data_IF_438985431803
#
_entry.id   IF_438985431803
#
_cell.length_a   1.000
_cell.length_b   1.000
_cell.length_c   1.000
_cell.angle_alpha   90.00
_cell.angle_beta   90.00
_cell.angle_gamma   90.00
#
_symmetry.space_group_name_H-M   'P 1'
#
loop_
_entity.id
_entity.type
_entity.pdbx_description
1 polymer ?
#
# COMPACT_ATOMS: atom_id res chain seq x y z
N UNK A 1 -56.95 -36.34 5.16
CA UNK A 1 -56.05 -36.68 4.51
C UNK A 1 -55.33 -35.29 4.90
N UNK A 2 -53.63 -35.76 6.04
CA UNK A 2 -53.26 -34.69 6.89
C UNK A 2 -51.77 -34.18 5.80
N UNK A 3 -51.47 -33.69 5.50
CA UNK A 3 -50.59 -32.99 4.51
C UNK A 3 -49.11 -33.06 5.42
N UNK A 4 -47.83 -33.73 5.16
CA UNK A 4 -46.96 -34.17 5.73
C UNK A 4 -45.96 -33.08 5.36
N UNK A 5 -46.06 -31.97 6.27
CA UNK A 5 -44.75 -31.15 5.66
C UNK A 5 -43.98 -31.79 6.16
N UNK A 6 -42.52 -31.78 5.30
CA UNK A 6 -41.05 -31.85 5.46
C UNK A 6 -40.59 -30.68 5.61
N UNK A 7 -40.45 -30.24 6.65
CA UNK A 7 -39.46 -29.52 7.52
C UNK A 7 -37.87 -29.68 6.96
N UNK A 8 -37.51 -28.83 6.15
CA UNK A 8 -36.65 -29.00 5.48
C UNK A 8 -35.14 -28.17 6.04
N UNK A 9 -34.27 -29.03 6.80
CA UNK A 9 -33.21 -28.58 7.53
C UNK A 9 -32.29 -27.06 6.94
N UNK A 10 -32.80 -25.94 8.00
CA UNK A 10 -32.31 -25.14 7.32
C UNK A 10 -30.73 -25.17 8.08
N UNK A 11 -29.89 -24.74 7.66
CA UNK A 11 -28.28 -25.73 7.46
C UNK A 11 -27.86 -23.83 8.10
N UNK A 12 -28.07 -23.49 9.16
CA UNK A 12 -26.57 -22.91 9.93
C UNK A 12 -25.60 -22.51 8.87
N UNK A 13 -25.42 -20.78 9.11
CA UNK A 13 -24.39 -20.64 8.38
C UNK A 13 -23.00 -21.43 8.88
N UNK A 14 -22.49 -21.68 7.69
CA UNK A 14 -20.97 -22.64 8.19
C UNK A 14 -20.14 -21.97 9.47
N UNK A 15 -19.80 -22.06 9.95
CA UNK A 15 -18.88 -21.19 11.39
C UNK A 15 -17.56 -21.35 10.71
N UNK A 16 -17.17 -20.22 9.41
CA UNK A 16 -15.73 -19.81 8.89
C UNK A 16 -14.83 -20.45 10.04
N UNK A 17 -13.25 -20.24 9.85
CA UNK A 17 -12.65 -20.75 10.82
C UNK A 17 -12.25 -18.77 11.06
N UNK A 18 -11.64 -18.92 12.36
CA UNK A 18 -10.94 -17.52 12.84
C UNK A 18 -10.56 -16.94 11.56
N UNK A 19 -9.23 -17.52 11.79
CA UNK A 19 -8.33 -17.02 10.72
C UNK A 19 -8.57 -16.68 9.60
N UNK A 20 -9.61 -17.23 9.00
CA UNK A 20 -10.51 -16.89 7.16
C UNK A 20 -11.31 -15.54 8.03
N UNK A 21 -11.60 -15.39 8.74
CA UNK A 21 -12.80 -14.35 8.63
C UNK A 21 -11.94 -13.01 8.98
N UNK A 22 -10.34 -13.23 9.82
CA UNK A 22 -9.93 -11.76 10.25
C UNK A 22 -9.04 -11.43 8.40
N UNK A 23 -8.98 -11.98 7.81
CA UNK A 23 -8.31 -12.01 6.51
C UNK A 23 -9.78 -11.14 5.52
N UNK A 24 -10.80 -11.40 5.81
CA UNK A 24 -12.43 -10.75 5.43
C UNK A 24 -12.68 -9.34 6.02
N UNK A 25 -12.54 -9.32 7.35
CA UNK A 25 -12.21 -8.22 7.54
C UNK A 25 -11.28 -7.36 7.68
N UNK A 26 -9.84 -7.24 7.63
CA UNK A 26 -9.20 -6.89 6.83
C UNK A 26 -9.41 -6.11 5.62
N UNK A 27 -9.72 -7.11 4.78
CA UNK A 27 -10.37 -6.61 3.48
C UNK A 27 -11.06 -5.78 3.25
N UNK A 28 -12.31 -5.65 3.98
CA UNK A 28 -13.11 -5.17 4.18
C UNK A 28 -12.59 -3.38 4.78
N UNK A 29 -12.06 -3.50 5.89
CA UNK A 29 -10.98 -2.49 6.50
C UNK A 29 -10.66 -1.64 5.23
N UNK A 30 -9.78 -2.30 4.82
CA UNK A 30 -9.06 -1.34 3.52
C UNK A 30 -9.82 -1.13 2.53
N UNK A 31 -11.19 -1.50 2.15
CA UNK A 31 -12.13 -0.97 1.31
C UNK A 31 -12.72 0.33 1.87
N UNK A 32 -12.80 0.11 3.14
CA UNK A 32 -13.56 1.14 3.59
C UNK A 32 -12.51 2.31 4.04
N UNK A 33 -11.58 2.27 3.97
CA UNK A 33 -10.21 3.27 4.26
C UNK A 33 -10.15 3.95 2.99
N UNK A 34 -10.35 3.19 1.30
CA UNK A 34 -10.04 3.77 0.48
C UNK A 34 -11.50 4.70 0.10
N UNK A 35 -12.74 4.19 0.54
CA UNK A 35 -14.04 5.29 0.05
C UNK A 35 -13.79 6.48 1.24
N UNK A 36 -13.21 6.53 2.16
CA UNK A 36 -13.08 7.49 2.95
C UNK A 36 -12.42 8.45 2.90
N UNK A 37 -11.05 8.50 2.45
CA UNK A 37 -10.15 9.02 2.05
C UNK A 37 -10.07 10.09 0.65
N UNK A 38 -10.17 11.18 0.78
CA UNK A 38 -10.59 12.06 -0.24
C UNK A 38 -9.16 12.69 -0.06
N UNK A 39 -8.59 12.58 1.11
CA UNK A 39 -7.01 14.06 0.82
C UNK A 39 -6.19 12.87 1.28
N UNK A 40 -4.93 13.40 0.85
CA UNK A 40 -3.66 12.43 0.45
C UNK A 40 -2.35 13.39 1.78
N UNK A 41 -3.25 13.49 3.17
CA UNK A 41 -2.42 13.43 3.70
C UNK A 41 -1.60 12.26 4.39
N UNK A 42 -0.17 12.28 5.00
CA UNK A 42 0.66 11.77 5.14
C UNK A 42 0.32 10.56 6.59
N UNK A 43 -0.62 11.24 6.88
CA UNK A 43 -1.21 10.53 8.08
C UNK A 43 -2.03 9.10 7.27
N UNK A 44 -3.14 9.81 6.34
CA UNK A 44 -3.76 8.71 5.65
C UNK A 44 -2.76 7.94 4.92
N UNK A 45 -1.75 7.99 4.40
CA UNK A 45 -0.53 6.95 4.05
C UNK A 45 -0.32 6.03 4.57
N UNK A 46 -0.26 6.46 6.34
CA UNK A 46 0.57 5.48 6.93
C UNK A 46 -1.14 4.34 7.39
N UNK A 47 -1.86 5.01 7.60
CA UNK A 47 -3.29 4.36 7.83
C UNK A 47 -3.15 3.19 6.51
N UNK A 48 -3.20 4.01 5.42
CA UNK A 48 -3.21 2.69 4.28
C UNK A 48 -2.52 1.67 4.17
N UNK A 49 -1.02 2.03 4.70
CA UNK A 49 0.17 1.33 4.41
C UNK A 49 0.07 -0.04 5.53
N UNK A 50 -0.92 0.43 6.68
CA UNK A 50 -0.54 -0.02 7.66
C UNK A 50 -2.23 -1.02 7.81
N UNK A 51 -2.99 -0.55 7.19
CA UNK A 51 -4.11 -1.66 6.69
C UNK A 51 -3.69 -2.66 5.89
N UNK A 52 -3.07 -2.03 4.86
CA UNK A 52 -2.08 -3.33 4.07
C UNK A 52 -0.96 -4.33 4.72
N UNK A 53 -0.36 -3.87 5.96
CA UNK A 53 0.49 -4.77 6.56
C UNK A 53 -0.79 -5.88 6.72
N UNK A 54 -1.68 -5.38 7.69
CA UNK A 54 -2.27 -6.32 8.40
C UNK A 54 -3.07 -7.12 7.91
N UNK A 55 -3.41 -6.71 6.35
CA UNK A 55 -3.84 -7.94 5.75
C UNK A 55 -3.14 -8.77 5.18
N UNK A 56 -1.90 -8.34 4.76
CA UNK A 56 -0.48 -9.20 4.47
C UNK A 56 -0.05 -10.40 5.83
N UNK A 57 -0.36 -9.83 7.14
CA UNK A 57 0.35 -10.24 7.91
C UNK A 57 -0.92 -11.68 8.25
N UNK A 58 -2.28 -11.32 8.04
CA UNK A 58 -3.79 -12.01 8.14
C UNK A 58 -3.48 -13.53 7.02
N UNK A 59 -2.88 -13.31 5.89
CA UNK A 59 -3.17 -14.17 4.57
C UNK A 59 -1.73 -14.72 5.19
N UNK A 60 -0.83 -13.95 5.80
CA UNK A 60 0.34 -15.09 5.35
C UNK A 60 -0.24 -16.34 6.65
N UNK A 61 -0.85 -16.11 7.74
CA UNK A 61 -1.36 -16.95 8.77
C UNK A 61 -2.38 -17.92 8.21
N UNK A 62 -3.13 -17.29 6.98
CA UNK A 62 -3.84 -17.98 6.66
C UNK A 62 -3.36 -19.26 5.56
N UNK A 63 -1.99 -18.65 4.99
CA UNK A 63 -1.22 -19.44 4.41
C UNK A 63 -0.97 -20.92 4.97
N UNK A 64 -0.98 -20.37 5.88
CA UNK A 64 -0.24 -21.54 6.90
C UNK A 64 -1.04 -22.59 7.60
N UNK A 65 -2.52 -22.60 7.44
CA UNK A 65 -3.59 -24.02 7.39
C UNK A 65 -3.34 -24.76 6.64
N UNK A 66 -3.24 -26.34 6.64
CA UNK A 66 -2.96 -27.39 6.15
C UNK A 66 -4.26 -27.60 5.02
N UNK A 67 -5.34 -27.02 5.02
CA UNK A 67 -6.87 -26.92 4.57
C UNK A 67 -6.32 -26.14 3.46
N UNK A 68 -5.36 -24.97 3.40
CA UNK A 68 -5.37 -23.82 2.72
C UNK A 68 -4.17 -24.27 1.25
N UNK A 69 -3.21 -25.16 1.82
CA UNK A 69 -2.31 -25.79 1.49
C UNK A 69 -2.57 -26.84 0.85
N UNK A 70 -3.40 -27.14 0.99
CA UNK A 70 -3.77 -28.84 0.58
C UNK A 70 -5.00 -28.01 -0.83
N UNK A 71 -5.67 -26.53 -0.95
CA UNK A 71 -6.44 -26.26 -1.82
C UNK A 71 -5.42 -26.15 -2.61
N UNK A 72 -4.37 -25.13 -2.73
CA UNK A 72 -3.55 -24.40 -2.93
C UNK A 72 -2.54 -24.75 -4.11
N UNK A 73 -2.02 -26.18 -3.28
CA UNK A 73 -1.56 -27.69 -4.31
C UNK A 73 -1.97 -28.30 -5.21
N UNK A 74 -3.18 -28.24 -5.17
CA UNK A 74 -3.93 -28.94 -6.53
C UNK A 74 -3.70 -28.26 -7.84
N UNK A 75 -3.28 -28.89 -8.85
CA UNK A 75 -2.65 -28.41 -10.02
C UNK A 75 -4.05 -27.36 -10.74
N UNK A 76 -5.19 -27.81 -10.46
CA UNK A 76 -6.50 -26.31 -11.00
C UNK A 76 -5.88 -25.24 -10.43
N UNK A 77 -5.58 -24.73 -9.44
CA UNK A 77 -4.82 -23.96 -8.88
C UNK A 77 -3.69 -23.20 -9.00
N UNK A 78 -2.98 -23.56 -9.59
CA UNK A 78 -1.76 -23.01 -10.27
C UNK A 78 -1.22 -22.04 -10.61
N UNK A 79 -2.05 -21.57 -11.83
CA UNK A 79 -2.17 -20.45 -12.98
C UNK A 79 -2.48 -19.34 -11.47
N UNK A 80 -3.57 -19.51 -10.62
CA UNK A 80 -3.82 -18.45 -9.58
C UNK A 80 -2.52 -18.18 -8.95
N UNK A 81 -2.10 -19.30 -7.99
CA UNK A 81 -0.70 -19.33 -7.41
C UNK A 81 -0.09 -18.40 -7.89
N UNK A 82 0.50 -18.58 -9.19
CA UNK A 82 1.65 -17.87 -10.17
C UNK A 82 0.94 -16.22 -10.56
N UNK A 83 -0.40 -16.11 -10.57
CA UNK A 83 -0.77 -14.71 -10.67
C UNK A 83 -0.45 -14.14 -9.63
N UNK A 84 -0.94 -14.65 -8.02
CA UNK A 84 -1.03 -13.75 -7.13
C UNK A 84 0.81 -13.81 -6.84
N UNK A 85 1.60 -14.34 -6.94
CA UNK A 85 3.44 -14.40 -6.88
C UNK A 85 3.41 -12.89 -8.08
N UNK A 86 2.80 -12.97 -9.14
CA UNK A 86 3.08 -11.37 -9.85
C UNK A 86 2.94 -10.61 -9.25
N UNK A 87 0.99 -10.44 -8.62
CA UNK A 87 1.00 -9.66 -7.93
C UNK A 87 1.77 -8.92 -6.54
N UNK A 88 1.92 -10.25 -5.91
CA UNK A 88 2.85 -9.85 -4.76
C UNK A 88 4.40 -9.32 -5.11
N UNK A 89 4.93 -9.35 -6.65
CA UNK A 89 5.88 -9.34 -6.73
C UNK A 89 6.12 -7.99 -7.35
N UNK A 90 5.27 -7.41 -8.09
CA UNK A 90 4.88 -5.68 -8.84
C UNK A 90 4.85 -5.07 -7.25
N UNK A 91 4.26 -5.40 -6.05
CA UNK A 91 3.44 -4.77 -5.09
C UNK A 91 5.00 -4.47 -4.35
N UNK A 92 5.64 -5.39 -4.02
CA UNK A 92 7.11 -5.40 -3.79
C UNK A 92 8.26 -4.13 -4.22
N UNK A 93 8.13 -4.19 -5.57
CA UNK A 93 8.93 -3.37 -6.83
C UNK A 93 8.65 -2.27 -6.28
N UNK A 94 7.39 -1.71 -6.20
CA UNK A 94 6.24 -0.06 -5.94
C UNK A 94 6.87 -0.22 -4.52
N UNK A 95 6.96 -1.19 -3.46
CA UNK A 95 7.99 -0.53 -1.93
C UNK A 95 9.36 -0.49 -2.19
N UNK A 96 9.89 -1.00 -3.20
CA UNK A 96 11.60 -0.88 -3.26
C UNK A 96 11.75 0.81 -3.97
N UNK A 97 10.99 0.89 -4.54
CA UNK A 97 10.59 2.41 -5.66
C UNK A 97 10.17 3.30 -4.71
N UNK A 98 9.27 3.10 -3.81
CA UNK A 98 9.01 4.06 -2.32
C UNK A 98 9.95 4.21 -1.80
N UNK A 99 10.78 2.90 -1.15
CA UNK A 99 12.09 3.48 0.25
C UNK A 99 13.15 3.96 -0.65
N UNK A 100 13.36 3.37 -1.50
CA UNK A 100 14.58 4.77 -2.50
C UNK A 100 14.04 6.30 -2.33
N UNK A 101 13.01 6.78 -2.58
CA UNK A 101 12.70 7.76 -2.88
C UNK A 101 12.70 8.34 -1.33
N UNK A 102 12.27 7.75 -0.21
CA UNK A 102 11.68 8.05 1.11
C UNK A 102 13.17 8.06 1.61
N UNK A 103 14.30 7.60 0.96
CA UNK A 103 15.35 7.77 1.92
C UNK A 103 15.97 8.90 1.14
N UNK A 104 15.99 9.18 -0.35
CA UNK A 104 16.18 10.32 -1.10
C UNK A 104 16.07 11.33 -0.08
N UNK A 105 14.45 11.80 -0.08
CA UNK A 105 14.01 13.19 0.68
C UNK A 105 14.52 13.32 1.94
N UNK A 106 14.56 12.17 3.02
CA UNK A 106 14.99 12.64 4.50
C UNK A 106 16.67 13.24 4.23
N UNK A 107 17.50 12.61 3.45
CA UNK A 107 18.88 12.93 3.18
C UNK A 107 18.86 14.68 2.81
N UNK A 108 17.68 14.75 1.65
CA UNK A 108 17.68 16.66 1.45
C UNK A 108 17.41 17.21 2.66
N UNK A 109 16.19 16.56 3.61
CA UNK A 109 15.54 17.56 4.28
C UNK A 109 16.34 17.95 5.64
N UNK A 110 17.55 16.71 6.06
CA UNK A 110 19.09 16.83 7.17
C UNK A 110 19.58 17.81 6.73
N UNK A 111 19.99 17.74 4.76
CA UNK A 111 20.81 18.69 4.01
C UNK A 111 20.52 19.98 4.41
N UNK A 112 18.83 20.17 3.83
CA UNK A 112 18.60 21.28 4.30
C UNK A 112 18.51 22.21 6.14
N UNK A 113 18.06 21.03 6.83
CA UNK A 113 18.16 21.51 8.10
C UNK A 113 19.67 21.78 8.75
N UNK A 114 20.54 21.19 8.30
CA UNK A 114 21.55 21.58 8.50
C UNK A 114 22.50 22.35 8.18
N UNK A 115 22.05 22.87 6.81
CA UNK A 115 22.22 24.43 6.64
C UNK A 115 21.83 25.48 6.96
N UNK A 116 20.38 25.36 7.59
CA UNK A 116 20.04 26.08 8.18
C UNK A 116 20.83 26.38 9.71
N UNK A 117 20.62 25.51 10.31
CA UNK A 117 21.35 25.29 11.46
C UNK A 117 22.65 25.96 10.85
N UNK A 118 23.64 25.72 10.45
CA UNK A 118 25.23 26.02 10.12
C UNK A 118 25.45 27.39 9.65
N UNK A 119 24.07 28.22 9.54
CA UNK A 119 24.54 30.01 8.82
C UNK A 119 24.03 30.47 10.18
N UNK A 120 25.07 31.81 10.34
CA UNK A 120 25.86 32.66 9.52
C UNK A 120 25.99 32.94 8.24
N UNK A 121 25.10 33.54 7.84
CA UNK A 121 25.29 34.74 7.15
C UNK A 121 25.58 35.46 6.29
N UNK A 122 24.81 34.72 4.99
CA UNK A 122 25.32 34.65 3.77
C UNK A 122 23.97 34.24 2.47
N UNK A 123 23.48 34.81 1.97
CA UNK A 123 22.31 34.94 1.33
C UNK A 123 22.16 33.62 0.17
N UNK A 124 23.18 33.93 -0.64
CA UNK A 124 23.63 33.30 -1.56
C UNK A 124 23.70 31.24 -1.61
N UNK A 125 24.05 30.83 -0.10
CA UNK A 125 24.10 29.20 0.35
C UNK A 125 22.99 29.13 0.61
N UNK A 126 21.85 29.81 1.14
CA UNK A 126 20.40 28.98 1.55
C UNK A 126 19.78 29.28 0.30
N UNK A 127 19.86 30.54 -0.65
CA UNK A 127 19.50 29.79 -1.78
C UNK A 127 19.63 28.44 -2.86
N UNK A 128 20.50 28.51 -3.05
CA UNK A 128 21.38 27.19 -3.14
C UNK A 128 21.07 26.05 -2.47
N UNK A 129 20.84 25.78 -1.06
CA UNK A 129 19.94 24.70 -0.81
C UNK A 129 18.14 24.57 -0.70
N UNK A 130 17.32 25.81 -0.84
CA UNK A 130 16.39 25.85 -0.79
C UNK A 130 15.87 25.19 -2.54
N UNK A 131 16.75 25.64 -3.32
CA UNK A 131 16.71 25.52 -4.57
C UNK A 131 17.25 23.99 -5.31
N UNK A 132 17.87 23.48 -4.25
CA UNK A 132 18.47 21.51 -4.74
C UNK A 132 17.18 20.83 -3.89
N UNK A 133 16.45 21.59 -2.53
CA UNK A 133 15.20 20.76 -2.21
C UNK A 133 14.07 20.94 -3.20
N UNK A 134 14.11 22.10 -3.63
CA UNK A 134 12.60 22.01 -4.40
C UNK A 134 13.38 21.65 -5.92
N UNK A 135 13.93 21.12 -6.00
CA UNK A 135 14.32 20.36 -7.60
C UNK A 135 14.44 18.69 -6.94
N UNK A 136 14.74 17.94 -5.81
CA UNK A 136 14.55 17.10 -5.45
C UNK A 136 12.79 16.71 -5.17
N UNK A 137 11.83 17.84 -4.26
CA UNK A 137 10.49 17.34 -4.66
C UNK A 137 9.80 17.33 -5.94
N UNK A 138 10.92 17.98 -6.49
CA UNK A 138 10.10 18.00 -8.44
C UNK A 138 10.33 16.15 -8.75
N UNK A 139 11.46 16.10 -8.54
CA UNK A 139 11.98 14.66 -8.98
C UNK A 139 11.00 13.56 -8.06
N UNK A 140 11.22 14.01 -6.71
CA UNK A 140 10.36 13.23 -6.16
C UNK A 140 8.54 12.85 -6.39
N UNK A 141 8.12 14.29 -6.53
CA UNK A 141 6.60 14.41 -6.89
C UNK A 141 6.23 13.08 -8.42
N UNK A 142 7.62 13.54 -9.22
CA UNK A 142 7.61 12.94 -10.71
C UNK A 142 7.32 11.35 -10.40
N UNK A 143 8.06 10.37 -9.86
CA UNK A 143 8.52 9.30 -9.23
C UNK A 143 7.20 8.91 -8.55
N UNK A 144 7.13 9.41 -7.27
CA UNK A 144 5.43 9.08 -6.89
C UNK A 144 4.50 9.02 -8.15
N UNK A 145 4.21 10.07 -8.94
CA UNK A 145 3.22 9.62 -10.07
C UNK A 145 3.51 8.70 -10.89
N UNK A 146 5.00 8.40 -11.28
CA UNK A 146 4.98 7.04 -12.30
C UNK A 146 4.86 5.96 -11.39
N UNK A 147 4.70 5.65 -9.82
CA UNK A 147 4.46 4.46 -9.04
C UNK A 147 2.52 4.55 -9.56
N UNK A 148 1.93 5.77 -9.25
CA UNK A 148 0.69 5.52 -9.62
C UNK A 148 0.32 5.69 -10.35
N UNK A 149 0.98 5.56 -11.39
CA UNK A 149 0.68 5.12 -13.06
C UNK A 149 0.85 4.09 -13.14
N UNK A 150 2.02 3.31 -12.65
CA UNK A 150 2.04 1.99 -12.70
C UNK A 150 1.09 1.41 -11.96
N UNK A 151 0.61 1.61 -10.77
CA UNK A 151 -0.45 1.05 -9.86
C UNK A 151 -1.55 1.24 -10.63
N UNK A 152 -1.73 1.89 -11.65
CA UNK A 152 -2.89 2.31 -12.04
C UNK A 152 -3.15 1.45 -13.26
N UNK A 153 -1.98 0.98 -14.05
CA UNK A 153 -1.64 0.31 -15.25
C UNK A 153 -1.94 -0.93 -14.77
N UNK A 154 -1.55 -1.62 -13.74
CA UNK A 154 -1.73 -3.05 -13.08
C UNK A 154 -3.36 -3.28 -12.67
N UNK A 155 -4.05 -2.55 -12.17
CA UNK A 155 -5.06 -2.30 -11.97
C UNK A 155 -6.23 -2.83 -13.27
N UNK A 156 -5.97 -2.18 -14.31
CA UNK A 156 -6.42 -1.86 -15.37
C UNK A 156 -6.27 -3.69 -16.05
N UNK A 157 -4.84 -3.55 -16.10
CA UNK A 157 -4.70 -5.18 -16.59
C UNK A 157 -5.00 -6.29 -15.58
N UNK A 158 -5.50 -6.02 -14.55
CA UNK A 158 -6.19 -7.25 -13.50
C UNK A 158 -7.83 -6.79 -14.18
N UNK A 159 -8.15 -6.01 -14.50
CA UNK A 159 -9.70 -5.48 -14.61
C UNK A 159 -9.72 -6.41 -16.30
N UNK A 160 -8.59 -6.55 -16.93
CA UNK A 160 -8.95 -7.03 -18.27
C UNK A 160 -8.68 -8.47 -18.55
N UNK A 161 -8.01 -9.12 -17.43
CA UNK A 161 -7.80 -10.50 -17.24
C UNK A 161 -8.69 -11.20 -16.93
N UNK A 162 -9.89 -10.11 -16.20
CA UNK A 162 -11.02 -10.66 -15.38
C UNK A 162 -11.92 -11.01 -16.25
N UNK A 163 -12.26 -10.07 -17.43
CA UNK A 163 -12.99 -10.00 -18.31
C UNK A 163 -13.03 -10.87 -19.45
N UNK A 164 -11.63 -11.85 -19.78
CA UNK A 164 -11.37 -12.39 -20.49
C UNK A 164 -11.65 -14.08 -19.52
N UNK A 165 -11.57 -14.06 -18.52
CA UNK A 165 -11.63 -15.44 -17.38
C UNK A 165 -13.07 -15.14 -17.32
N UNK A 166 -14.41 -14.25 -17.14
CA UNK A 166 -15.42 -14.51 -17.14
C UNK A 166 -16.24 -15.63 -18.57
N UNK A 167 -15.45 -15.35 -19.33
CA UNK A 167 -15.98 -16.11 -20.68
C UNK A 167 -15.95 -17.81 -20.01
N UNK A 168 -14.87 -18.44 -19.12
CA UNK A 168 -14.28 -19.73 -18.98
C UNK A 168 -14.86 -20.27 -17.24
N UNK A 169 -15.15 -19.21 -16.40
CA UNK A 169 -15.86 -19.37 -15.21
C UNK A 169 -16.90 -20.29 -15.11
N UNK A 170 -17.89 -20.07 -15.87
CA UNK A 170 -19.09 -20.74 -15.77
C UNK A 170 -18.65 -22.35 -15.61
N UNK A 171 -17.35 -22.90 -16.26
CA UNK A 171 -17.07 -24.47 -16.00
C UNK A 171 -16.76 -24.98 -14.68
N UNK A 172 -16.23 -24.15 -14.52
CA UNK A 172 -15.41 -24.47 -12.93
C UNK A 172 -16.33 -23.95 -11.41
N UNK A 173 -17.07 -22.89 -11.47
CA UNK A 173 -17.85 -22.81 -10.53
C UNK A 173 -18.74 -24.05 -9.68
N UNK A 174 -19.19 -24.22 -10.72
CA UNK A 174 -20.11 -26.20 -10.95
C UNK A 174 -19.72 -26.55 -9.51
N UNK A 175 -18.31 -26.89 -9.30
CA UNK A 175 -17.73 -27.95 -8.74
C UNK A 175 -16.73 -28.18 -7.44
N UNK A 176 -16.64 -26.63 -7.10
CA UNK A 176 -16.00 -26.22 -5.61
C UNK A 176 -16.36 -25.50 -4.68
N UNK A 177 -17.95 -25.29 -3.82
CA UNK A 177 -17.77 -24.57 -2.66
C UNK A 177 -16.88 -24.76 -1.74
N UNK A 178 -15.46 -24.81 -1.56
CA UNK A 178 -14.33 -24.56 -0.92
C UNK A 178 -14.24 -23.28 -0.38
N UNK A 179 -14.84 -22.78 0.99
CA UNK A 179 -14.54 -21.64 1.59
C UNK A 179 -12.62 -20.73 1.62
N UNK A 180 -12.18 -21.64 0.90
CA UNK A 180 -10.95 -21.08 0.68
C UNK A 180 -10.71 -20.53 -0.88
N UNK A 181 -11.40 -20.86 -1.95
CA UNK A 181 -11.33 -20.26 -2.76
C UNK A 181 -11.95 -19.18 -3.23
N UNK A 182 -13.52 -19.15 -2.26
CA UNK A 182 -13.62 -17.75 -2.66
C UNK A 182 -13.43 -16.75 -1.70
N UNK A 183 -12.24 -16.76 -1.17
CA UNK A 183 -11.57 -16.02 -0.28
C UNK A 183 -10.27 -15.75 -1.18
N UNK A 184 -9.68 -16.64 -1.95
CA UNK A 184 -8.61 -16.32 -2.92
C UNK A 184 -8.67 -15.47 -4.50
N UNK A 185 -10.15 -16.00 -4.08
CA UNK A 185 -11.05 -15.01 -5.57
C UNK A 185 -11.34 -13.60 -4.76
N UNK A 186 -11.60 -13.22 -3.89
CA UNK A 186 -11.78 -11.89 -3.13
C UNK A 186 -10.46 -10.96 -3.07
N UNK A 187 -9.56 -12.29 -2.60
CA UNK A 187 -7.61 -10.99 -2.58
C UNK A 187 -7.80 -10.66 -4.23
N UNK A 188 -7.51 -11.88 -4.58
CA UNK A 188 -7.08 -11.30 -6.09
C UNK A 188 -7.97 -10.46 -6.83
N UNK A 189 -9.04 -10.10 -6.73
CA UNK A 189 -10.52 -9.21 -6.87
C UNK A 189 -10.37 -8.10 -5.72
N UNK A 190 -9.56 -8.11 -4.83
CA UNK A 190 -9.60 -6.65 -4.30
C UNK A 190 -9.55 -5.67 -4.95
N UNK A 191 -10.42 -4.83 -5.43
CA UNK A 191 -9.81 -4.06 -6.17
C UNK A 191 -10.01 -2.38 -5.62
N UNK A 192 -9.30 -1.52 -6.31
CA UNK A 192 -8.69 -0.04 -6.76
C UNK A 192 -8.15 -0.12 -5.67
N UNK A 193 -6.95 0.43 -6.26
CA UNK A 193 -5.93 1.67 -5.58
C UNK A 193 -5.70 2.93 -6.38
N UNK A 194 -7.03 3.39 -5.86
CA UNK A 194 -6.84 5.05 -6.98
C UNK A 194 -5.73 5.75 -6.51
N UNK A 195 -4.64 5.80 -6.85
CA UNK A 195 -3.70 6.92 -6.68
C UNK A 195 -4.16 8.14 -7.32
N UNK A 196 -4.96 9.11 -6.48
CA UNK A 196 -4.83 10.40 -6.96
C UNK A 196 -4.10 11.32 -6.62
N UNK A 197 -3.14 11.54 -7.98
CA UNK A 197 -2.23 12.71 -7.44
C UNK A 197 -2.92 14.54 -6.94
N UNK A 198 -3.73 13.93 -5.78
CA UNK A 198 -3.87 15.22 -4.91
C UNK A 198 -2.50 15.93 -4.45
N UNK A 199 -2.78 17.09 -4.75
CA UNK A 199 -1.60 17.97 -4.46
C UNK A 199 -1.44 18.55 -3.13
N UNK A 200 -2.22 18.45 -2.22
CA UNK A 200 -2.28 18.51 -0.54
C UNK A 200 -1.92 17.65 0.31
N UNK A 201 -0.18 17.41 0.15
CA UNK A 201 0.53 17.41 1.32
C UNK A 201 0.45 18.22 2.45
N UNK A 202 -0.17 18.41 3.22
CA UNK A 202 -0.37 19.49 4.25
C UNK A 202 1.08 20.20 4.77
N UNK A 203 1.95 18.61 5.16
CA UNK A 203 2.99 19.13 5.91
C UNK A 203 4.08 19.45 4.76
N UNK A 204 4.11 18.49 3.70
CA UNK A 204 5.00 19.29 2.44
C UNK A 204 4.51 20.42 1.73
N UNK A 205 3.33 20.51 1.51
CA UNK A 205 3.09 21.80 1.37
C UNK A 205 3.47 23.13 2.71
N UNK A 206 2.98 23.47 3.71
CA UNK A 206 3.59 23.78 4.42
C UNK A 206 5.33 24.09 4.50
N UNK A 207 6.02 23.27 4.56
CA UNK A 207 7.46 23.71 4.46
C UNK A 207 7.64 24.26 2.84
N UNK A 208 7.30 23.87 2.01
CA UNK A 208 7.27 24.99 0.74
C UNK A 208 6.68 26.18 0.68
N UNK A 209 5.50 26.78 1.66
CA UNK A 209 4.93 27.81 2.00
C UNK A 209 6.20 28.57 3.05
N UNK A 210 6.37 28.43 3.71
CA UNK A 210 7.64 28.64 4.82
C UNK A 210 9.25 29.02 3.66
N UNK A 211 9.60 28.14 2.87
CA UNK A 211 10.85 28.09 1.66
C UNK A 211 10.24 29.36 0.99
N UNK A 212 9.57 29.22 0.52
CA UNK A 212 9.03 30.13 -0.96
C UNK A 212 9.03 31.88 -0.06
N UNK A 213 8.42 31.74 1.18
CA UNK A 213 8.19 33.22 2.30
C UNK A 213 10.17 33.49 2.37
N UNK A 214 10.84 32.88 2.67
CA UNK A 214 12.14 32.85 2.54
C UNK A 214 13.40 33.16 1.25
N UNK A 215 12.36 32.92 0.31
CA UNK A 215 12.99 33.38 -1.15
C UNK A 215 12.47 34.94 -1.33
N UNK A 216 11.93 35.62 -1.10
CA UNK A 216 11.29 36.78 -1.30
C UNK A 216 11.23 37.49 -0.11
N UNK A 217 11.60 37.56 1.08
CA UNK A 217 11.84 38.17 2.31
C UNK A 217 13.29 38.33 2.87
N UNK A 218 13.80 39.30 3.54
CA UNK A 218 14.94 39.25 4.34
C UNK A 218 14.70 38.18 5.77
N UNK A 219 15.54 37.08 5.40
CA UNK A 219 16.21 35.91 6.26
C UNK A 219 15.79 36.52 7.76
N UNK A 220 15.03 35.79 8.44
CA UNK A 220 15.30 36.06 10.02
C UNK A 220 15.42 34.91 11.13
N UNK A 221 15.29 35.18 12.22
CA UNK A 221 15.69 33.61 13.33
C UNK A 221 14.93 32.99 12.88
N UNK A 222 13.48 33.32 13.79
CA UNK A 222 11.87 33.21 13.21
C UNK A 222 11.68 32.56 11.96
N UNK A 223 11.69 32.84 11.28
CA UNK A 223 11.53 31.94 9.39
C UNK A 223 12.43 31.26 9.78
N UNK A 224 13.42 31.19 9.78
CA UNK A 224 14.33 29.67 9.90
C UNK A 224 14.01 28.75 10.99
N UNK A 225 13.76 29.36 12.25
CA UNK A 225 13.26 28.22 13.65
C UNK A 225 11.85 27.53 12.65
N UNK A 226 10.68 27.76 12.24
CA UNK A 226 9.47 27.51 11.46
C UNK A 226 10.05 26.66 10.45
N UNK A 227 11.00 26.74 9.54
CA UNK A 227 11.71 25.57 8.55
C UNK A 227 11.91 24.34 9.37
N UNK A 228 13.16 24.91 10.21
CA UNK A 228 13.52 23.65 11.30
C UNK A 228 12.42 22.89 11.90
N UNK A 229 11.20 23.47 12.37
CA UNK A 229 10.40 22.89 12.69
C UNK A 229 9.59 21.88 11.61
N UNK A 230 9.40 22.68 10.66
CA UNK A 230 8.66 21.81 9.30
C UNK A 230 9.62 20.71 8.72
N UNK A 231 10.94 21.22 9.03
CA UNK A 231 11.82 19.77 8.27
C UNK A 231 11.43 18.57 9.47
N UNK A 232 11.89 18.96 10.94
CA UNK A 232 11.75 17.84 11.92
C UNK A 232 10.39 16.91 11.65
N UNK A 233 9.34 18.08 11.44
CA UNK A 233 8.08 17.24 11.53
C UNK A 233 7.95 15.95 10.48
N UNK A 234 8.26 16.87 8.80
CA UNK A 234 8.44 16.27 7.68
C UNK A 234 8.76 15.10 7.75
N UNK A 235 10.31 14.54 8.52
CA UNK A 235 11.37 13.65 9.01
C UNK A 235 10.74 12.81 9.70
N UNK A 236 9.82 13.55 10.46
CA UNK A 236 9.36 12.02 11.73
C UNK A 236 8.49 11.04 10.38
N UNK A 237 7.57 12.04 9.70
CA UNK A 237 6.27 11.33 8.58
C UNK A 237 7.41 10.33 8.10
N UNK A 238 8.23 10.70 7.48
CA UNK A 238 8.96 9.81 6.50
C UNK A 238 9.56 8.52 7.45
N UNK A 239 10.34 8.93 8.38
CA UNK A 239 10.60 7.38 9.06
C UNK A 239 9.58 6.80 9.72
N UNK A 240 8.62 7.01 9.84
CA UNK A 240 7.00 6.33 10.20
C UNK A 240 6.35 5.85 9.16
N UNK A 241 6.41 6.05 7.64
CA UNK A 241 6.53 5.60 6.61
C UNK A 241 7.60 4.51 6.05
N UNK A 242 8.39 4.75 6.47
CA UNK A 242 9.37 4.22 6.06
C UNK A 242 9.36 2.73 7.19
N UNK A 243 9.06 2.67 8.34
CA UNK A 243 9.19 1.33 9.28
C UNK A 243 7.89 0.80 9.04
N UNK A 244 6.55 1.50 8.41
CA UNK A 244 5.38 0.81 7.77
C UNK A 244 5.58 0.05 6.65
N UNK A 245 6.67 0.63 5.54
CA UNK A 245 6.61 0.09 4.33
C UNK A 245 7.80 -0.89 4.81
N UNK A 246 8.77 -0.71 5.63
CA UNK A 246 9.47 -2.37 5.84
C UNK A 246 8.81 -3.30 6.41
N UNK A 247 8.36 -3.00 7.43
CA UNK A 247 7.35 -4.35 7.96
C UNK A 247 6.57 -4.83 6.59
N UNK A 248 5.55 -4.15 5.88
CA UNK A 248 5.04 -4.53 5.01
C UNK A 248 5.94 -4.86 3.94
N UNK A 249 7.13 -4.46 3.54
CA UNK A 249 7.96 -5.59 2.64
C UNK A 249 8.18 -6.77 3.08
N UNK A 250 8.77 -7.22 4.29
CA UNK A 250 8.91 -8.46 5.17
C UNK A 250 7.65 -9.16 5.44
N UNK A 251 6.94 -8.74 5.32
CA UNK A 251 5.38 -9.80 4.76
C UNK A 251 5.03 -10.17 3.94
N UNK A 252 5.31 -9.04 2.76
CA UNK A 252 5.44 -10.03 1.29
C UNK A 252 6.03 -10.61 0.84
N UNK A 253 7.64 -10.60 1.81
CA UNK A 253 8.25 -11.67 1.20
C UNK A 253 8.05 -12.77 1.68
N UNK A 254 7.79 -13.37 3.06
CA UNK A 254 6.82 -14.24 3.71
C UNK A 254 5.40 -14.74 2.89
N UNK A 255 4.85 -13.90 2.39
CA UNK A 255 3.71 -14.61 1.59
C UNK A 255 4.04 -15.55 0.03
N UNK A 256 5.64 -14.66 -0.62
CA UNK A 256 6.07 -15.33 -1.56
C UNK A 256 6.32 -16.10 -1.07
N UNK A 257 7.45 -16.52 0.28
CA UNK A 257 8.00 -17.55 0.56
C UNK A 257 7.23 -18.86 0.18
N UNK A 258 5.73 -18.68 1.27
CA UNK A 258 4.80 -19.58 1.67
C UNK A 258 4.03 -20.29 0.53
N UNK A 259 3.97 -19.33 -0.48
CA UNK A 259 2.94 -19.60 -2.27
C UNK A 259 3.78 -20.70 -2.81
N UNK A 260 5.10 -20.11 -2.70
CA UNK A 260 6.51 -20.91 -3.83
C UNK A 260 6.65 -22.21 -3.09
N UNK A 261 6.54 -22.47 -1.47
CA UNK A 261 6.77 -23.45 -0.71
C UNK A 261 5.22 -24.50 -1.14
N UNK A 262 4.29 -23.54 -1.37
CA UNK A 262 3.16 -24.96 -1.96
C UNK A 262 3.09 -24.90 -2.82
N UNK A 263 3.18 -24.46 -4.16
CA UNK A 263 3.53 -25.17 -5.55
C UNK A 263 4.63 -25.76 -5.84
N UNK A 264 6.30 -26.09 -4.96
CA UNK A 264 6.99 -26.71 -5.60
C UNK A 264 7.09 -28.41 -4.60
N UNK A 265 5.75 -28.36 -4.02
CA UNK A 265 5.22 -29.80 -3.53
C UNK A 265 4.65 -30.00 -3.97
#
# INVERSE_FOLDING_TARGET
>A
MAAKIHIRSNSLPSRTHPVTNNVEEQLLRLRSSEAASTSSSAASVCQKLGCLKDLYDSINDWLQLSRTQQVLSNQNHRKCVEDLLDGSLRILDVCGTLRDVLLQMKGCIQELASSFRRKRGSESGLASEVESYTLLRKKMRKLISKICDSLNKMEKQNILKKAAEEEDEAALNAKTRSNGWSMISKIISTKRVSCETAADANELEDLDHELLALKFSKVNSVQVGNVLKRAEALESVIQETEEILECLFRCLVKTRVSLLNIISH
#
